data_IF_344824525450
#
_entry.id   IF_344824525450
#
_cell.length_a   1.000
_cell.length_b   1.000
_cell.length_c   1.000
_cell.angle_alpha   90.00
_cell.angle_beta   90.00
_cell.angle_gamma   90.00
#
_symmetry.space_group_name_H-M   'P 1'
#
loop_
_entity.id
_entity.type
_entity.pdbx_description
1 polymer ?
#
# COMPACT_ATOMS: atom_id res chain seq x y z
N UNK A 1 0.62 16.07 1.52
CA UNK A 1 0.66 17.05 0.39
C UNK A 1 1.70 17.41 -0.26
N UNK A 2 1.55 17.30 -1.86
CA UNK A 2 3.35 17.50 -2.56
C UNK A 2 3.71 19.13 -2.82
N UNK A 3 4.67 19.55 -2.72
CA UNK A 3 5.35 21.16 -3.23
C UNK A 3 6.04 20.06 -5.32
N UNK A 4 5.03 21.40 -6.00
CA UNK A 4 5.94 21.22 -7.09
C UNK A 4 6.78 21.77 -7.87
N UNK A 5 7.54 21.56 -8.87
CA UNK A 5 8.20 22.93 -9.19
C UNK A 5 7.53 23.45 -10.64
N UNK A 6 7.67 24.32 -11.36
CA UNK A 6 7.47 25.26 -12.48
C UNK A 6 7.01 24.26 -13.41
N UNK A 7 7.75 22.99 -13.51
CA UNK A 7 7.41 22.14 -14.50
C UNK A 7 6.47 21.07 -14.14
N UNK A 8 5.93 21.17 -13.25
CA UNK A 8 4.85 20.12 -12.83
C UNK A 8 5.40 18.81 -12.02
N UNK A 9 6.78 18.86 -11.69
CA UNK A 9 7.40 17.81 -11.03
C UNK A 9 6.89 17.97 -9.43
N UNK A 10 6.63 16.79 -8.51
CA UNK A 10 7.08 16.72 -7.23
C UNK A 10 8.24 17.11 -6.62
N UNK A 11 8.66 17.98 -6.08
CA UNK A 11 9.98 18.04 -5.28
C UNK A 11 9.85 18.41 -3.67
N UNK A 12 8.52 18.19 -3.10
CA UNK A 12 8.40 17.93 -1.78
C UNK A 12 7.25 17.24 -1.50
N UNK A 13 7.02 16.52 -0.32
CA UNK A 13 6.07 16.38 0.35
C UNK A 13 6.12 16.08 1.71
N UNK A 14 4.99 16.53 2.34
CA UNK A 14 4.34 16.74 3.54
C UNK A 14 3.61 15.82 4.01
N UNK A 15 3.57 14.78 4.57
CA UNK A 15 2.82 13.44 5.67
C UNK A 15 2.19 14.31 6.48
N UNK A 16 0.57 13.70 6.48
CA UNK A 16 -0.59 14.28 7.18
C UNK A 16 -1.03 12.94 7.74
N UNK A 17 -2.05 13.68 8.26
CA UNK A 17 -3.00 12.55 8.96
C UNK A 17 -2.20 11.21 9.43
N UNK A 18 -1.93 11.18 10.73
CA UNK A 18 -1.42 10.33 11.39
C UNK A 18 -2.12 9.33 12.80
N UNK A 19 -3.43 9.26 12.49
CA UNK A 19 -4.15 8.59 12.99
C UNK A 19 -3.84 7.27 13.05
N UNK A 20 -3.55 6.44 12.14
CA UNK A 20 -2.80 5.15 12.47
C UNK A 20 -1.73 4.55 12.83
N UNK A 21 -0.79 5.59 12.85
CA UNK A 21 0.63 5.97 12.88
C UNK A 21 0.93 4.56 14.43
N UNK A 22 1.29 3.85 14.49
CA UNK A 22 1.96 2.89 15.04
C UNK A 22 3.31 2.23 15.25
N UNK A 23 3.81 1.86 16.13
CA UNK A 23 5.45 1.02 16.29
C UNK A 23 4.87 -0.29 15.72
N UNK A 24 6.03 -0.48 14.47
CA UNK A 24 5.84 -2.16 13.96
C UNK A 24 6.78 -2.44 12.72
N UNK A 25 6.67 -3.21 12.03
CA UNK A 25 7.15 -3.03 10.76
C UNK A 25 6.99 -2.64 9.71
N UNK A 26 8.45 -2.12 9.29
CA UNK A 26 8.14 -0.85 8.18
C UNK A 26 8.17 -1.29 7.17
N UNK A 27 7.68 -3.21 6.73
CA UNK A 27 7.33 -3.81 5.59
C UNK A 27 5.77 -3.21 5.28
N UNK A 28 4.94 -3.34 6.73
CA UNK A 28 3.46 -2.43 6.55
C UNK A 28 3.00 -1.62 5.87
N UNK A 29 4.12 -0.31 6.05
CA UNK A 29 3.68 0.93 5.48
C UNK A 29 4.29 0.78 4.28
N UNK A 30 4.99 0.23 3.83
CA UNK A 30 5.74 0.10 2.21
C UNK A 30 4.24 -0.60 1.31
N UNK A 31 4.26 -1.76 2.29
CA UNK A 31 2.83 -2.82 1.70
C UNK A 31 1.44 -1.72 0.90
N UNK A 32 1.05 -1.26 1.95
CA UNK A 32 -0.09 -0.37 2.29
C UNK A 32 0.17 1.04 0.75
N UNK A 33 1.77 1.82 1.05
CA UNK A 33 1.67 2.73 0.12
C UNK A 33 1.93 1.98 -1.29
N UNK A 34 2.68 1.27 -1.65
CA UNK A 34 3.01 0.59 -2.99
C UNK A 34 1.87 -0.18 -3.51
N UNK A 35 0.72 -0.95 -2.57
CA UNK A 35 -0.35 -1.37 -2.90
C UNK A 35 -1.29 -0.27 -3.19
N UNK A 36 -1.57 0.72 -2.51
CA UNK A 36 -2.46 1.58 -3.38
C UNK A 36 -2.21 2.75 -3.88
N UNK A 37 -1.03 2.55 -4.36
CA UNK A 37 -0.34 3.57 -5.10
C UNK A 37 0.29 3.39 -6.72
N UNK A 38 0.67 1.69 -7.11
CA UNK A 38 1.23 1.37 -8.17
C UNK A 38 0.34 0.46 -9.04
N UNK A 39 0.68 0.40 -10.21
CA UNK A 39 0.05 -0.58 -10.87
C UNK A 39 0.84 -1.55 -11.13
N UNK A 40 -0.07 -2.91 -11.61
CA UNK A 40 0.29 -4.23 -12.18
C UNK A 40 1.72 -4.49 -12.84
N UNK A 41 2.10 -3.72 -13.46
CA UNK A 41 3.03 -3.22 -14.38
C UNK A 41 3.80 -2.39 -14.17
N UNK A 42 3.85 -1.40 -12.88
CA UNK A 42 4.91 -0.88 -11.54
C UNK A 42 5.27 -1.94 -10.98
N UNK A 43 4.38 -2.61 -10.44
CA UNK A 43 5.24 -3.65 -9.38
C UNK A 43 6.07 -4.59 -10.04
N UNK A 44 5.62 -5.39 -11.40
CA UNK A 44 6.46 -6.41 -12.38
C UNK A 44 7.93 -5.95 -12.27
N UNK A 45 8.01 -4.71 -12.52
CA UNK A 45 8.90 -4.09 -13.67
C UNK A 45 10.16 -3.55 -12.75
N UNK A 46 9.38 -2.84 -11.37
CA UNK A 46 10.24 -2.11 -10.65
C UNK A 46 10.34 -1.88 -9.02
N UNK A 47 9.83 -3.41 -8.77
CA UNK A 47 9.24 -3.73 -7.31
C UNK A 47 10.77 -3.60 -6.58
N UNK A 48 11.92 -4.06 -7.00
CA UNK A 48 13.19 -4.34 -6.41
C UNK A 48 13.52 -3.03 -6.47
N UNK A 49 13.79 -2.20 -7.24
CA UNK A 49 14.03 -0.89 -7.37
C UNK A 49 13.64 0.25 -6.73
N UNK A 50 11.99 0.03 -5.86
CA UNK A 50 11.50 0.57 -5.67
C UNK A 50 11.52 0.34 -3.79
N UNK A 51 12.12 -0.84 -3.39
CA UNK A 51 12.24 -1.36 -2.28
C UNK A 51 14.05 -0.83 -2.06
N UNK A 52 14.71 -1.01 -2.72
CA UNK A 52 16.08 -0.70 -3.16
C UNK A 52 16.42 1.05 -2.66
N UNK A 53 15.85 1.95 -3.47
CA UNK A 53 15.32 3.16 -2.60
C UNK A 53 14.91 3.27 -1.27
N UNK A 54 13.93 2.85 -1.05
CA UNK A 54 13.47 2.66 0.62
C UNK A 54 14.67 2.78 1.21
N UNK A 55 15.51 1.42 1.05
CA UNK A 55 16.43 1.06 1.89
C UNK A 55 17.41 1.87 1.54
N UNK A 56 17.70 2.35 1.25
CA UNK A 56 18.89 3.18 0.45
C UNK A 56 18.99 4.60 1.36
N UNK A 57 17.99 5.27 1.13
CA UNK A 57 16.86 6.53 1.85
C UNK A 57 17.15 6.56 3.44
N UNK A 58 16.53 5.82 3.56
CA UNK A 58 16.18 4.81 5.21
C UNK A 58 17.87 4.86 5.72
N UNK A 59 18.48 4.37 5.07
CA UNK A 59 20.00 4.48 5.40
C UNK A 59 20.41 6.14 6.14
N UNK A 60 20.53 6.97 4.49
CA UNK A 60 20.33 7.96 5.04
C UNK A 60 20.04 9.11 5.62
N UNK A 61 18.80 8.86 5.87
CA UNK A 61 17.72 9.76 6.45
C UNK A 61 18.10 9.35 8.36
N UNK A 62 18.37 8.25 8.69
CA UNK A 62 19.02 8.27 10.17
C UNK A 62 20.16 8.41 10.51
N UNK A 63 20.12 8.81 11.89
CA UNK A 63 21.92 9.24 12.35
C UNK A 63 22.56 8.03 12.88
N UNK A 64 23.78 8.26 12.30
CA UNK A 64 24.92 7.53 12.11
C UNK A 64 25.30 6.50 13.41
N UNK A 65 24.64 5.88 13.40
CA UNK A 65 24.98 4.74 14.87
C UNK A 65 23.58 3.75 15.23
N UNK A 66 22.58 4.45 14.13
CA UNK A 66 21.34 4.15 14.52
C UNK A 66 20.98 2.56 13.35
N UNK A 67 20.70 1.35 14.16
CA UNK A 67 20.47 0.33 13.42
C UNK A 67 19.20 0.59 12.55
N UNK A 68 19.55 0.08 11.33
CA UNK A 68 18.39 0.18 10.10
C UNK A 68 18.35 -1.34 9.56
N UNK A 69 17.16 -1.67 9.48
CA UNK A 69 16.93 -3.21 8.22
C UNK A 69 17.71 -3.09 6.76
N UNK A 70 18.53 -4.55 6.75
CA UNK A 70 18.94 -4.30 5.76
C UNK A 70 18.25 -4.74 4.26
N UNK A 71 18.20 -4.81 3.01
CA UNK A 71 16.99 -5.38 2.20
C UNK A 71 16.59 -6.74 2.27
N UNK A 72 17.54 -7.85 3.05
CA UNK A 72 16.84 -9.24 2.80
C UNK A 72 16.01 -9.14 4.60
N UNK A 73 16.63 -8.21 5.50
CA UNK A 73 15.57 -8.17 6.91
C UNK A 73 13.95 -7.41 5.82
N UNK A 74 14.33 -6.70 5.15
CA UNK A 74 13.16 -5.61 4.82
C UNK A 74 12.21 -6.48 3.94
N UNK A 75 13.11 -7.44 3.01
CA UNK A 75 12.58 -8.79 1.99
C UNK A 75 11.25 -9.89 2.98
N UNK A 76 12.33 -9.89 3.95
CA UNK A 76 11.53 -11.63 4.46
C UNK A 76 10.00 -10.68 5.77
N UNK A 77 10.30 -9.81 5.56
CA UNK A 77 9.24 -8.86 6.75
C UNK A 77 7.89 -8.19 5.75
N UNK A 78 8.05 -8.16 4.61
CA UNK A 78 7.49 -7.60 3.24
C UNK A 78 6.59 -9.18 3.07
N UNK A 79 7.15 -10.10 2.68
CA UNK A 79 6.41 -11.37 2.80
C UNK A 79 5.40 -12.15 3.68
N UNK A 80 6.37 -11.76 5.39
CA UNK A 80 5.14 -11.98 6.74
C UNK A 80 4.16 -10.84 6.37
N UNK A 81 4.12 -9.28 5.87
CA UNK A 81 3.22 -8.89 6.17
C UNK A 81 2.19 -8.88 4.85
N UNK A 82 2.42 -9.18 4.11
CA UNK A 82 2.24 -9.10 2.85
C UNK A 82 0.50 -9.26 2.54
N UNK A 83 -0.46 -10.19 3.43
CA UNK A 83 -1.45 -10.29 3.54
C UNK A 83 -2.71 -9.21 4.46
N UNK A 84 -1.40 -8.88 5.16
CA UNK A 84 -2.01 -7.54 6.30
C UNK A 84 -1.65 -6.42 5.19
N UNK A 85 -0.79 -5.80 4.22
CA UNK A 85 -0.83 -5.26 3.33
C UNK A 85 -2.19 -5.37 2.78
N UNK A 86 -2.43 -6.35 1.88
CA UNK A 86 -3.54 -6.85 0.85
C UNK A 86 -4.68 -6.09 2.09
N UNK A 87 -5.10 -6.59 2.93
CA UNK A 87 -6.13 -6.74 4.22
C UNK A 87 -6.90 -4.91 4.17
N UNK A 88 -5.47 -4.15 4.07
CA UNK A 88 -6.01 -2.56 4.08
C UNK A 88 -6.46 -2.41 2.75
N UNK A 89 -5.62 -2.56 1.56
CA UNK A 89 -6.00 -2.42 0.31
C UNK A 89 -7.37 -3.01 -0.66
N UNK A 90 -7.82 -4.02 0.02
CA UNK A 90 -9.13 -4.79 -0.52
C UNK A 90 -10.13 -4.02 0.48
N UNK A 91 -9.90 -2.97 1.76
CA UNK A 91 -10.71 -2.45 2.32
C UNK A 91 -10.96 -0.78 1.23
N UNK A 92 -9.27 0.06 1.20
CA UNK A 92 -9.79 1.22 1.48
C UNK A 92 -9.84 1.45 0.04
N UNK A 93 -9.00 1.16 -0.92
CA UNK A 93 -8.88 1.02 -2.73
C UNK A 93 -10.25 1.23 -3.39
N UNK A 94 -10.68 0.13 -3.16
CA UNK A 94 -12.83 0.28 -3.52
C UNK A 94 -13.24 1.89 -3.08
N UNK A 95 -13.37 2.13 -1.67
CA UNK A 95 -13.32 3.23 -1.04
C UNK A 95 -13.19 4.56 -1.79
N UNK A 96 -11.45 4.52 -1.76
CA UNK A 96 -11.24 5.80 -2.71
C UNK A 96 -11.43 5.81 -4.12
N UNK A 97 -11.79 4.75 -4.81
CA UNK A 97 -12.59 4.64 -6.45
C UNK A 97 -13.42 4.96 -6.35
N UNK A 98 -14.70 4.63 -5.26
CA UNK A 98 -16.07 5.01 -5.53
C UNK A 98 -16.30 7.07 -5.49
N UNK A 99 -17.28 7.11 -6.46
CA UNK A 99 -17.36 8.47 -6.60
C UNK A 99 -18.76 8.96 -6.23
N UNK A 100 -19.92 7.88 -5.61
CA UNK A 100 -20.77 8.56 -4.95
C UNK A 100 -21.33 7.13 -3.81
N UNK A 101 -20.89 7.45 -2.84
CA UNK A 101 -20.93 6.68 -1.60
C UNK A 101 -22.51 6.82 -1.18
N UNK A 102 -23.18 5.71 -1.66
CA UNK A 102 -24.60 6.02 -1.18
C UNK A 102 -24.86 5.07 0.09
N UNK A 103 -23.78 5.04 1.02
CA UNK A 103 -24.05 4.55 2.12
C UNK A 103 -25.33 4.71 3.33
N UNK A 104 -25.97 4.16 3.39
CA UNK A 104 -27.01 4.17 4.51
C UNK A 104 -26.58 3.40 5.88
N UNK A 105 -26.62 4.23 6.96
CA UNK A 105 -26.47 3.64 8.69
C UNK A 105 -27.87 2.99 9.07
N UNK A 106 -28.49 2.66 8.01
CA UNK A 106 -29.78 1.59 8.57
C UNK A 106 -29.61 0.37 8.13
N UNK A 107 -28.27 0.50 7.30
CA UNK A 107 -28.56 -1.06 6.71
C UNK A 107 -27.75 -2.61 7.44
N UNK A 108 -28.55 -3.51 7.48
CA UNK A 108 -27.95 -4.92 7.84
C UNK A 108 -26.55 -5.13 7.77
N UNK A 109 -26.18 -5.82 8.38
CA UNK A 109 -24.95 -7.01 8.06
C UNK A 109 -24.67 -7.40 6.63
N UNK A 110 -25.85 -7.94 6.16
CA UNK A 110 -26.07 -8.70 5.17
C UNK A 110 -25.89 -7.47 3.89
N UNK A 111 -26.43 -6.82 3.96
CA UNK A 111 -26.47 -5.70 2.87
C UNK A 111 -25.37 -4.57 3.34
N UNK A 112 -24.71 -4.70 4.66
CA UNK A 112 -23.29 -3.42 4.36
C UNK A 112 -22.42 -4.82 3.60
N UNK A 113 -22.25 -5.67 3.57
CA UNK A 113 -21.43 -6.72 3.15
C UNK A 113 -21.57 -6.30 1.34
N UNK A 114 -22.83 -6.57 0.95
CA UNK A 114 -22.95 -6.43 -0.96
C UNK A 114 -22.52 -5.06 -1.18
N UNK A 115 -22.75 -3.78 -0.01
CA UNK A 115 -22.62 -3.21 -0.92
C UNK A 115 -21.31 -2.66 -0.65
N UNK A 116 -20.12 -3.08 0.68
CA UNK A 116 -18.45 -3.11 0.46
C UNK A 116 -18.05 -4.03 -1.04
N UNK A 117 -18.82 -5.26 -1.25
CA UNK A 117 -18.68 -5.87 -2.41
C UNK A 117 -18.51 -4.83 -3.40
N UNK A 118 -19.83 -4.12 -3.65
CA UNK A 118 -19.89 -3.51 -5.18
C UNK A 118 -18.94 -1.79 -5.28
N UNK A 119 -18.18 -1.79 -4.04
CA UNK A 119 -17.47 -0.48 -4.20
C UNK A 119 -16.63 -0.20 -5.16
N UNK A 120 -16.53 0.81 -6.15
CA UNK A 120 -15.72 1.05 -6.93
C UNK A 120 -15.75 -0.03 -8.54
N UNK A 121 -16.21 -0.67 -7.96
CA UNK A 121 -16.66 -1.86 -9.16
C UNK A 121 -16.22 -2.58 -10.07
N UNK A 122 -16.21 -2.88 -10.93
CA UNK A 122 -15.41 -3.96 -11.86
C UNK A 122 -13.97 -2.83 -11.71
N UNK A 123 -13.13 -1.73 -12.18
CA UNK A 123 -12.04 -1.09 -12.03
C UNK A 123 -11.66 -1.40 -10.58
N UNK A 124 -12.39 -1.18 -9.60
CA UNK A 124 -11.57 -1.54 -8.50
C UNK A 124 -11.10 -3.18 -7.98
N UNK A 125 -12.66 -4.02 -8.22
CA UNK A 125 -11.87 -5.50 -8.51
C UNK A 125 -10.71 -6.07 -9.27
N UNK A 126 -10.32 -5.22 -10.06
CA UNK A 126 -9.39 -5.49 -10.95
C UNK A 126 -7.91 -5.23 -10.40
N UNK A 127 -8.25 -4.15 -9.76
CA UNK A 127 -7.19 -3.46 -8.75
C UNK A 127 -6.59 -4.47 -7.86
N UNK A 128 -7.87 -4.84 -7.18
CA UNK A 128 -7.49 -5.67 -5.87
C UNK A 128 -7.02 -7.23 -6.27
N UNK A 129 -7.44 -7.11 -7.18
CA UNK A 129 -6.85 -9.01 -8.18
C UNK A 129 -5.84 -8.98 -8.23
N UNK A 130 -5.00 -8.10 -9.04
CA UNK A 130 -3.87 -7.62 -9.59
C UNK A 130 -2.43 -7.85 -8.46
N UNK A 131 -3.09 -7.02 -7.40
CA UNK A 131 -2.55 -7.40 -5.76
C UNK A 131 -2.22 -8.66 -5.07
N UNK A 132 -3.46 -9.49 -5.12
CA UNK A 132 -3.17 -10.98 -4.67
C UNK A 132 -2.45 -11.65 -5.57
N UNK A 133 -2.55 -11.14 -6.93
CA UNK A 133 -1.76 -11.72 -8.33
C UNK A 133 -0.51 -11.77 -7.74
N UNK A 134 0.02 -10.19 -7.48
CA UNK A 134 1.18 -10.11 -6.87
C UNK A 134 2.05 -10.88 -5.74
N UNK A 135 1.13 -10.89 -4.88
CA UNK A 135 1.34 -11.82 -3.23
C UNK A 135 1.30 -13.10 -4.11
N UNK A 136 1.16 -13.78 -4.90
CA UNK A 136 1.52 -14.87 -4.97
C UNK A 136 2.26 -15.38 -6.31
N UNK A 137 2.80 -14.80 -6.83
CA UNK A 137 4.02 -14.43 -7.76
C UNK A 137 5.39 -14.23 -7.18
N UNK A 138 5.31 -13.52 -6.14
CA UNK A 138 6.33 -13.24 -5.15
C UNK A 138 5.93 -14.37 -4.06
N UNK A 139 5.47 -15.25 -4.28
CA UNK A 139 5.24 -16.61 -3.07
C UNK A 139 5.28 -16.24 -1.97
N UNK A 140 4.52 -14.96 -1.48
CA UNK A 140 4.27 -14.23 0.00
C UNK A 140 3.35 -15.39 0.72
N UNK A 141 2.56 -16.08 0.29
CA UNK A 141 1.52 -17.13 0.66
C UNK A 141 2.42 -18.87 1.53
N UNK A 142 3.89 -18.34 1.44
CA UNK A 142 4.65 -19.53 1.56
C UNK A 142 5.74 -19.33 2.86
N UNK A 143 5.28 -18.54 3.72
CA UNK A 143 5.95 -17.78 4.86
C UNK A 143 6.16 -18.97 6.12
#
# INVERSE_FOLDING_TARGET
MFRYDETGLPVDVLLFDFGTARYGSPALDILFFLYMNTTQNMRESHWDDLLNEYCSTLVKSVPSGVRVPNRTEIDSEIAICAFRGFSNVSFFLPHQMETDLNYNEEMNEEETIEWLLQLGGENATDRVADVIQHIVDMKYTNV
#
